data_IF_562083263138
#
_entry.id   IF_562083263138
#
_cell.length_a   1.000
_cell.length_b   1.000
_cell.length_c   1.000
_cell.angle_alpha   90.00
_cell.angle_beta   90.00
_cell.angle_gamma   90.00
#
_symmetry.space_group_name_H-M   'P 1'
#
loop_
_entity.id
_entity.type
_entity.pdbx_description
1 polymer ?
#
# COMPACT_ATOMS: atom_id res chain seq x y z
N UNK A 1 60.99 55.60 -7.94
CA UNK A 1 59.97 56.56 -8.12
C UNK A 1 59.78 55.40 -9.18
N UNK A 2 58.41 54.69 -9.48
CA UNK A 2 57.93 54.80 -11.01
C UNK A 2 58.46 53.33 -11.54
N UNK A 3 58.19 52.04 -11.75
CA UNK A 3 57.65 50.84 -12.22
C UNK A 3 56.99 51.23 -13.45
N UNK A 4 57.09 50.86 -14.79
CA UNK A 4 55.98 50.62 -16.06
C UNK A 4 56.44 49.59 -16.50
N UNK A 5 55.38 48.62 -16.77
CA UNK A 5 55.70 47.37 -17.28
C UNK A 5 55.66 47.08 -18.67
N UNK A 6 56.01 46.12 -19.70
CA UNK A 6 55.88 46.21 -20.78
C UNK A 6 54.59 45.25 -21.23
N UNK A 7 53.58 45.64 -21.22
CA UNK A 7 52.90 44.70 -22.20
C UNK A 7 52.22 45.57 -23.44
N UNK A 8 52.29 45.24 -24.45
CA UNK A 8 51.86 45.35 -25.56
C UNK A 8 52.57 45.16 -26.77
N UNK A 9 52.30 43.74 -27.35
CA UNK A 9 52.80 43.31 -28.53
C UNK A 9 51.31 43.32 -29.53
N UNK A 10 51.49 43.47 -30.73
CA UNK A 10 50.25 43.82 -31.42
C UNK A 10 49.49 42.47 -32.44
N UNK A 11 48.45 41.82 -32.01
CA UNK A 11 47.78 41.00 -32.86
C UNK A 11 48.17 39.87 -34.07
N UNK A 12 47.17 39.23 -33.40
CA UNK A 12 46.87 38.21 -34.20
C UNK A 12 46.79 38.59 -35.79
N UNK A 13 47.32 37.15 -36.48
CA UNK A 13 46.80 36.81 -38.68
C UNK A 13 46.48 35.13 -37.91
N UNK A 14 45.20 35.33 -38.07
CA UNK A 14 44.41 34.02 -38.77
C UNK A 14 45.19 33.51 -39.98
N UNK A 15 45.55 32.33 -40.03
CA UNK A 15 44.68 31.89 -41.72
C UNK A 15 45.55 30.68 -41.51
N UNK A 16 44.60 29.44 -41.45
CA UNK A 16 44.94 27.86 -41.75
C UNK A 16 44.98 27.54 -42.91
N UNK A 17 45.51 26.14 -43.11
CA UNK A 17 45.95 25.01 -43.87
C UNK A 17 45.85 23.83 -43.50
N UNK A 18 44.81 22.99 -43.88
CA UNK A 18 45.06 22.00 -42.86
C UNK A 18 45.67 20.76 -44.07
N UNK A 19 46.36 19.85 -43.27
CA UNK A 19 46.83 19.12 -43.96
C UNK A 19 45.93 17.57 -44.13
N UNK A 20 45.94 17.31 -45.36
CA UNK A 20 45.09 15.63 -45.78
C UNK A 20 45.57 14.99 -45.39
N UNK A 21 45.67 14.25 -44.11
CA UNK A 21 45.54 12.79 -43.56
C UNK A 21 44.80 11.75 -44.58
N UNK A 22 45.59 11.06 -45.48
CA UNK A 22 45.10 10.34 -46.34
C UNK A 22 45.40 8.68 -45.53
N UNK A 23 44.13 8.53 -45.37
CA UNK A 23 43.96 6.76 -44.75
C UNK A 23 44.11 6.24 -45.86
N UNK A 24 44.63 5.12 -45.75
CA UNK A 24 45.19 4.39 -46.71
C UNK A 24 44.23 3.31 -46.80
N UNK A 25 43.21 2.56 -47.91
CA UNK A 25 42.68 1.54 -47.59
C UNK A 25 43.36 0.38 -46.76
N UNK A 26 44.89 -0.30 -46.74
CA UNK A 26 44.91 -1.00 -46.39
C UNK A 26 44.80 -1.23 -44.68
N UNK A 27 44.80 -0.07 -43.85
CA UNK A 27 44.50 -0.32 -42.60
C UNK A 27 43.24 -0.44 -42.40
N UNK A 28 42.46 0.01 -43.35
CA UNK A 28 41.10 -0.59 -42.72
C UNK A 28 40.49 -1.71 -42.85
N UNK A 29 41.64 -2.88 -43.60
CA UNK A 29 41.23 -4.23 -43.63
C UNK A 29 42.45 -4.78 -42.45
N UNK A 30 42.86 -4.46 -41.95
CA UNK A 30 43.63 -4.59 -40.43
C UNK A 30 42.75 -4.11 -39.52
N UNK A 31 41.99 -3.24 -39.41
CA UNK A 31 40.83 -3.08 -38.25
C UNK A 31 39.61 -3.77 -38.61
N UNK A 32 39.35 -4.30 -39.53
CA UNK A 32 38.28 -5.16 -39.84
C UNK A 32 38.60 -6.37 -39.30
N UNK A 33 39.91 -6.86 -39.92
CA UNK A 33 40.11 -8.17 -39.53
C UNK A 33 40.95 -8.42 -38.07
N UNK A 34 40.85 -7.29 -37.23
CA UNK A 34 41.30 -7.16 -35.71
C UNK A 34 39.70 -7.43 -35.40
N UNK A 35 39.06 -6.47 -35.48
CA UNK A 35 37.61 -6.49 -35.08
C UNK A 35 36.78 -7.83 -35.18
N UNK A 36 36.75 -8.64 -36.45
CA UNK A 36 36.81 -9.96 -36.68
C UNK A 36 37.56 -11.08 -35.49
N UNK A 37 38.68 -10.82 -35.55
CA UNK A 37 39.38 -11.66 -34.50
C UNK A 37 38.94 -11.66 -33.56
N UNK A 38 38.18 -10.01 -32.62
CA UNK A 38 38.14 -9.88 -31.50
C UNK A 38 36.63 -10.56 -31.87
N UNK A 39 35.85 -10.02 -32.10
CA UNK A 39 34.40 -11.28 -32.29
C UNK A 39 34.35 -12.45 -31.89
N UNK A 40 35.55 -13.17 -32.96
CA UNK A 40 35.69 -14.47 -32.96
C UNK A 40 36.07 -14.93 -31.32
N UNK A 41 37.02 -14.59 -31.03
CA UNK A 41 38.09 -14.59 -29.79
C UNK A 41 36.65 -14.28 -28.60
N UNK A 42 36.47 -13.17 -28.44
CA UNK A 42 35.78 -12.70 -27.53
C UNK A 42 33.67 -12.78 -28.17
N UNK A 43 33.43 -13.26 -28.65
CA UNK A 43 31.94 -13.55 -28.46
C UNK A 43 31.20 -12.69 -27.43
N UNK A 44 30.87 -11.37 -28.16
CA UNK A 44 29.99 -11.02 -27.25
C UNK A 44 28.62 -11.80 -26.45
N UNK A 45 29.14 -12.79 -25.39
CA UNK A 45 27.91 -12.92 -25.28
C UNK A 45 27.52 -12.04 -24.42
N UNK A 46 26.59 -11.65 -24.78
CA UNK A 46 25.32 -11.06 -23.41
C UNK A 46 25.57 -12.34 -22.44
N UNK A 47 26.05 -11.92 -21.62
CA UNK A 47 25.92 -13.41 -19.86
C UNK A 47 24.39 -12.48 -19.90
N UNK A 48 23.48 -13.41 -20.61
CA UNK A 48 22.02 -13.53 -20.01
C UNK A 48 22.67 -14.40 -18.80
N UNK A 49 23.10 -13.84 -17.33
CA UNK A 49 22.95 -14.24 -16.57
C UNK A 49 21.31 -15.39 -16.12
N UNK A 50 21.60 -16.27 -17.07
CA UNK A 50 20.54 -16.91 -16.69
C UNK A 50 20.91 -17.93 -16.04
N UNK A 51 21.63 -17.99 -14.71
CA UNK A 51 21.35 -18.95 -13.78
C UNK A 51 19.62 -18.94 -13.43
N UNK A 52 19.40 -19.86 -14.59
CA UNK A 52 18.32 -20.29 -14.38
C UNK A 52 18.67 -21.85 -13.34
N UNK A 53 19.01 -21.67 -12.30
CA UNK A 53 18.03 -22.60 -11.45
C UNK A 53 17.47 -22.35 -10.39
N UNK A 54 16.44 -21.01 -11.50
CA UNK A 54 14.95 -20.46 -10.70
C UNK A 54 14.03 -21.39 -10.53
N UNK A 55 13.79 -21.65 -9.68
CA UNK A 55 12.26 -22.23 -9.02
C UNK A 55 11.35 -21.53 -10.32
N UNK A 56 11.25 -22.56 -10.97
CA UNK A 56 9.95 -21.57 -12.22
C UNK A 56 8.77 -21.97 -11.63
N UNK A 57 8.37 -20.39 -10.92
CA UNK A 57 7.29 -20.25 -10.45
C UNK A 57 5.94 -20.22 -11.45
N UNK A 58 5.22 -20.62 -11.30
CA UNK A 58 4.05 -20.62 -11.86
C UNK A 58 2.82 -19.76 -11.23
N UNK A 59 3.26 -18.05 -11.69
CA UNK A 59 2.26 -17.03 -10.98
C UNK A 59 1.00 -16.88 -11.38
N UNK A 60 0.35 -17.62 -12.36
CA UNK A 60 -1.08 -18.03 -12.29
C UNK A 60 -1.97 -18.79 -11.32
N UNK A 61 -1.37 -19.01 -10.11
CA UNK A 61 -1.26 -20.35 -9.01
C UNK A 61 -1.95 -19.14 -7.91
N UNK A 62 -1.36 -17.94 -7.83
CA UNK A 62 -0.93 -16.73 -6.99
C UNK A 62 -1.89 -15.23 -7.12
N UNK A 63 -2.32 -14.95 -5.95
CA UNK A 63 -3.04 -13.66 -6.32
C UNK A 63 -2.95 -12.24 -5.34
N UNK A 64 -3.60 -11.63 -5.38
CA UNK A 64 -3.46 -10.47 -4.42
C UNK A 64 -4.76 -10.57 -3.86
N UNK A 65 -5.87 -10.17 -3.04
CA UNK A 65 -7.25 -10.13 -2.71
C UNK A 65 -7.07 -8.75 -2.06
N UNK A 66 -8.06 -7.85 -2.58
CA UNK A 66 -8.94 -7.02 -2.50
C UNK A 66 -10.53 -6.98 -2.08
N UNK A 67 -10.88 -5.80 -1.00
CA UNK A 67 -12.33 -5.62 -1.23
C UNK A 67 -12.66 -4.61 -1.27
N UNK A 68 -14.04 -4.50 -1.82
CA UNK A 68 -14.41 -2.98 -1.46
C UNK A 68 -15.91 -2.91 -1.11
N UNK A 69 -16.45 -2.01 -0.15
CA UNK A 69 -17.54 -1.80 0.59
C UNK A 69 -18.29 -0.43 0.33
N UNK A 70 -17.62 0.35 -0.27
CA UNK A 70 -18.17 2.06 -0.57
C UNK A 70 -16.63 2.56 -1.66
N UNK A 71 -17.33 3.48 -2.24
CA UNK A 71 -16.80 4.26 -3.32
C UNK A 71 -14.70 4.68 -3.00
N UNK A 72 -14.88 4.61 -1.55
CA UNK A 72 -13.55 5.39 -0.87
C UNK A 72 -12.48 3.96 -0.96
N UNK A 73 -13.38 2.94 -0.49
CA UNK A 73 -12.37 1.79 -0.04
C UNK A 73 -11.88 0.86 -1.58
N UNK A 74 -13.17 1.46 -2.86
CA UNK A 74 -12.56 0.86 -4.16
C UNK A 74 -11.60 1.55 -4.53
N UNK A 75 -11.70 3.25 -4.22
CA UNK A 75 -10.40 3.84 -4.67
C UNK A 75 -8.75 3.15 -3.86
N UNK A 76 -9.29 2.72 -2.73
CA UNK A 76 -7.89 2.60 -2.17
C UNK A 76 -7.18 1.33 -2.69
N UNK A 77 -8.27 0.54 -3.17
CA UNK A 77 -7.66 -0.99 -3.58
C UNK A 77 -7.09 -0.68 -5.10
N UNK A 78 -7.69 0.57 -6.08
CA UNK A 78 -6.53 0.91 -7.09
C UNK A 78 -5.29 1.56 -6.43
N UNK A 79 -5.24 1.96 -5.57
CA UNK A 79 -4.21 2.94 -5.24
C UNK A 79 -2.74 1.44 -4.83
N UNK A 80 -3.76 0.59 -4.07
CA UNK A 80 -2.49 -0.62 -4.18
C UNK A 80 -2.53 -1.50 -5.37
N UNK A 81 -3.69 -1.61 -6.14
CA UNK A 81 -3.37 -2.30 -7.75
C UNK A 81 -2.43 -1.48 -8.58
N UNK A 82 -2.32 -0.21 -8.14
CA UNK A 82 -1.36 0.65 -8.65
C UNK A 82 0.20 0.20 -8.54
N UNK A 83 -0.21 0.15 -7.39
CA UNK A 83 1.54 -0.36 -6.30
C UNK A 83 1.83 -1.41 -6.54
N UNK A 84 1.24 -2.37 -7.19
CA UNK A 84 1.48 -3.85 -7.56
C UNK A 84 1.79 -3.56 -8.78
N UNK A 85 1.40 -3.04 -9.78
CA UNK A 85 1.69 -3.13 -10.75
C UNK A 85 3.22 -2.26 -11.01
N UNK A 86 3.48 -1.35 -10.24
CA UNK A 86 4.76 -0.28 -10.44
C UNK A 86 5.59 -1.03 -9.40
N UNK A 87 5.66 -2.04 -8.67
CA UNK A 87 6.25 -3.22 -8.54
C UNK A 87 6.82 -4.12 -9.17
N UNK A 88 5.88 -4.38 -10.13
CA UNK A 88 6.72 -5.61 -10.98
C UNK A 88 5.97 -6.83 -10.63
N UNK A 89 4.65 -6.86 -9.78
CA UNK A 89 4.11 -8.16 -8.98
C UNK A 89 3.36 -8.67 -10.35
N UNK A 90 3.51 -10.26 -10.30
CA UNK A 90 2.83 -11.31 -11.36
C UNK A 90 2.04 -11.56 -11.10
N UNK A 91 1.38 -12.21 -9.55
CA UNK A 91 0.38 -12.40 -9.53
C UNK A 91 -1.08 -11.94 -9.93
N UNK A 92 -2.01 -12.52 -9.83
CA UNK A 92 -3.02 -12.65 -9.73
C UNK A 92 -3.72 -11.29 -9.07
N UNK A 93 -4.67 -10.15 -9.79
CA UNK A 93 -5.23 -9.42 -8.54
C UNK A 93 -6.59 -9.39 -8.87
N UNK A 94 -7.58 -9.55 -7.60
CA UNK A 94 -9.10 -10.25 -7.54
C UNK A 94 -9.24 -8.83 -6.88
N UNK A 95 -10.66 -8.28 -7.31
CA UNK A 95 -11.39 -7.49 -6.43
C UNK A 95 -12.78 -7.56 -6.09
N UNK A 96 -13.32 -8.00 -4.80
CA UNK A 96 -14.32 -8.67 -4.66
C UNK A 96 -15.35 -6.96 -4.23
N UNK A 97 -16.41 -6.82 -4.85
CA UNK A 97 -17.21 -5.56 -4.97
C UNK A 97 -18.46 -6.17 -4.88
N UNK A 98 -19.53 -5.00 -4.46
CA UNK A 98 -20.91 -5.16 -4.58
C UNK A 98 -21.87 -6.14 -5.78
N UNK A 99 -22.22 -6.92 -5.50
CA UNK A 99 -22.76 -7.08 -6.78
C UNK A 99 -24.33 -6.56 -7.45
N UNK A 100 -24.65 -5.40 -6.60
CA UNK A 100 -25.34 -4.11 -7.04
C UNK A 100 -24.43 -3.45 -8.07
N UNK A 101 -23.74 -3.51 -8.23
CA UNK A 101 -22.26 -2.21 -8.52
C UNK A 101 -22.46 -2.96 -9.77
N UNK A 102 -22.29 -1.95 -11.44
CA UNK A 102 -22.73 -2.50 -12.77
C UNK A 102 -21.19 -1.64 -13.48
N UNK A 103 -20.71 -2.06 -14.28
CA UNK A 103 -19.46 -1.63 -15.50
C UNK A 103 -20.09 -0.54 -16.26
N UNK A 104 -21.23 -0.45 -16.37
CA UNK A 104 -22.06 0.33 -17.67
C UNK A 104 -21.69 2.30 -16.65
N UNK A 105 -20.41 2.46 -17.69
CA UNK A 105 -20.65 4.27 -17.62
C UNK A 105 -21.34 5.05 -17.53
N UNK A 106 -22.42 5.79 -17.22
CA UNK A 106 -23.61 6.00 -17.91
C UNK A 106 -23.40 7.14 -17.44
N UNK A 107 -22.33 7.91 -17.22
CA UNK A 107 -22.15 9.38 -16.84
C UNK A 107 -20.50 9.44 -16.49
N UNK A 108 -20.19 10.95 -16.77
CA UNK A 108 -18.72 11.78 -15.98
C UNK A 108 -18.81 10.97 -14.66
N UNK A 109 -20.39 11.27 -13.90
CA UNK A 109 -20.37 11.81 -12.54
C UNK A 109 -20.40 9.91 -11.77
N UNK A 110 -20.47 8.82 -12.89
CA UNK A 110 -20.82 7.21 -12.44
C UNK A 110 -19.02 7.44 -12.13
N UNK A 111 -18.87 7.80 -10.84
CA UNK A 111 -17.22 7.42 -10.44
C UNK A 111 -16.87 5.99 -10.23
N UNK A 112 -18.24 5.44 -9.83
CA UNK A 112 -17.39 3.66 -9.31
C UNK A 112 -17.39 3.09 -10.29
N UNK A 113 -18.26 3.10 -11.12
CA UNK A 113 -17.90 2.22 -12.60
C UNK A 113 -16.66 2.40 -13.25
N UNK A 114 -16.09 3.57 -12.90
CA UNK A 114 -15.14 4.09 -14.10
C UNK A 114 -14.20 3.37 -13.24
N UNK A 115 -13.92 3.62 -12.22
CA UNK A 115 -13.15 2.92 -11.23
C UNK A 115 -12.90 1.60 -11.38
N UNK A 116 -14.19 0.47 -11.59
CA UNK A 116 -14.04 -1.08 -11.60
C UNK A 116 -13.88 -1.37 -13.08
N UNK A 117 -14.16 -0.11 -13.96
CA UNK A 117 -13.46 -0.80 -15.81
C UNK A 117 -12.25 -0.43 -15.64
N UNK A 118 -11.46 0.85 -14.87
CA UNK A 118 -10.36 0.94 -14.42
C UNK A 118 -9.26 -0.18 -14.09
N UNK A 119 -9.88 -0.58 -13.03
CA UNK A 119 -9.23 -1.80 -12.21
C UNK A 119 -9.00 -2.89 -12.76
N UNK A 120 -10.01 -3.58 -14.02
CA UNK A 120 -10.36 -4.59 -15.14
C UNK A 120 -9.23 -3.74 -16.30
N UNK A 121 -9.18 -2.98 -16.51
CA UNK A 121 -8.53 -2.72 -18.02
C UNK A 121 -7.05 -2.35 -17.94
N UNK A 122 -7.14 -1.25 -17.24
CA UNK A 122 -5.82 -0.99 -16.90
C UNK A 122 -4.45 -1.58 -15.99
N UNK A 123 -5.26 -2.17 -14.45
CA UNK A 123 -4.11 -2.94 -13.81
C UNK A 123 -4.70 -4.87 -14.36
N UNK A 124 -5.78 -4.80 -14.58
CA UNK A 124 -5.66 -6.65 -14.77
C UNK A 124 -6.67 -7.21 -13.61
N UNK A 125 -6.86 -6.56 -13.00
CA UNK A 125 -7.77 -7.26 -11.93
C UNK A 125 -9.06 -8.08 -12.39
N UNK A 126 -9.09 -9.24 -11.71
CA UNK A 126 -10.44 -10.44 -11.80
C UNK A 126 -11.51 -9.42 -10.98
N UNK A 127 -12.70 -9.02 -11.05
CA UNK A 127 -13.71 -8.22 -10.84
C UNK A 127 -14.21 -9.59 -10.42
N UNK A 128 -14.89 -9.33 -8.71
CA UNK A 128 -15.48 -10.56 -8.50
C UNK A 128 -17.00 -10.08 -7.76
N UNK A 129 -18.14 -9.69 -8.05
CA UNK A 129 -19.43 -8.93 -7.90
C UNK A 129 -20.26 -10.20 -6.53
N UNK A 130 -20.21 -9.43 -5.36
CA UNK A 130 -20.59 -10.12 -4.34
C UNK A 130 -21.72 -9.77 -3.29
N UNK A 131 -22.24 -10.46 -2.62
CA UNK A 131 -23.43 -10.17 -1.55
C UNK A 131 -21.99 -9.68 -0.36
N UNK A 132 -21.88 -8.41 0.51
CA UNK A 132 -21.13 -8.53 1.37
C UNK A 132 -21.02 -8.84 2.66
N UNK A 133 -19.79 -9.58 2.87
CA UNK A 133 -20.06 -9.90 4.22
C UNK A 133 -20.27 -8.97 5.25
N UNK A 134 -20.89 -8.76 6.01
CA UNK A 134 -21.18 -8.25 7.03
C UNK A 134 -21.85 -8.39 8.56
N UNK A 135 -20.82 -8.15 9.71
CA UNK A 135 -21.19 -8.51 10.98
C UNK A 135 -22.22 -7.58 11.41
N UNK A 136 -23.18 -7.56 12.30
CA UNK A 136 -24.18 -6.93 13.17
C UNK A 136 -23.31 -6.26 14.29
N UNK A 137 -23.35 -5.29 14.40
CA UNK A 137 -23.12 -4.83 15.44
C UNK A 137 -24.10 -4.02 16.46
N UNK A 138 -24.69 -4.11 17.74
CA UNK A 138 -25.49 -3.63 18.54
C UNK A 138 -25.22 -2.25 19.39
N UNK A 139 -24.66 -1.21 18.91
CA UNK A 139 -23.90 -0.17 19.90
C UNK A 139 -25.73 0.92 20.46
N UNK A 140 -25.66 0.97 21.47
CA UNK A 140 -26.19 2.29 22.09
C UNK A 140 -28.08 2.44 21.50
N UNK A 141 -28.37 1.00 21.34
CA UNK A 141 -29.69 0.76 20.54
C UNK A 141 -29.80 1.05 19.20
N UNK A 142 -29.17 1.54 18.26
CA UNK A 142 -28.47 1.94 16.88
C UNK A 142 -27.83 -0.10 16.63
N UNK A 143 -28.17 -0.27 15.10
CA UNK A 143 -28.03 -1.34 14.25
C UNK A 143 -26.90 -0.80 13.48
N UNK A 144 -25.38 -1.29 13.51
CA UNK A 144 -24.89 -1.02 12.66
C UNK A 144 -23.89 -2.28 12.33
N UNK A 145 -23.52 -2.61 11.00
CA UNK A 145 -23.05 -3.23 10.14
C UNK A 145 -21.53 -2.99 9.88
N UNK A 146 -20.86 -3.75 10.55
CA UNK A 146 -19.47 -3.81 9.99
C UNK A 146 -19.42 -4.62 8.30
N UNK A 147 -18.67 -4.47 7.75
CA UNK A 147 -18.45 -4.41 6.56
C UNK A 147 -17.22 -5.73 6.29
N UNK A 148 -16.24 -5.00 7.01
CA UNK A 148 -14.54 -5.30 6.98
C UNK A 148 -14.61 -6.93 6.38
N UNK A 149 -15.38 -7.79 7.03
CA UNK A 149 -15.07 -8.67 7.02
C UNK A 149 -14.97 -9.32 5.69
N UNK A 150 -15.59 -8.48 5.14
CA UNK A 150 -15.62 -9.09 3.44
C UNK A 150 -14.20 -9.21 3.20
N UNK A 151 -13.31 -9.03 3.91
CA UNK A 151 -11.99 -9.70 3.55
C UNK A 151 -11.88 -10.83 2.93
N UNK A 152 -12.48 -11.67 3.91
CA UNK A 152 -12.60 -13.34 3.96
C UNK A 152 -13.32 -13.73 2.82
N UNK A 153 -13.75 -13.30 2.07
CA UNK A 153 -13.69 -13.92 0.46
C UNK A 153 -12.70 -14.53 0.03
N UNK A 154 -11.65 -14.12 0.16
CA UNK A 154 -10.27 -14.37 0.02
C UNK A 154 -10.18 -15.84 0.16
N UNK A 155 -10.84 -16.24 1.46
CA UNK A 155 -10.75 -17.76 0.86
C UNK A 155 -11.15 -18.62 0.84
N UNK A 156 -12.77 -18.03 -0.13
CA UNK A 156 -12.95 -18.70 -1.89
C UNK A 156 -12.91 -19.11 -2.92
N UNK A 157 -11.49 -18.18 -3.14
CA UNK A 157 -10.47 -18.56 -4.02
C UNK A 157 -9.34 -19.62 -4.21
N UNK A 158 -10.15 -20.76 -3.40
CA UNK A 158 -9.47 -22.33 -3.38
C UNK A 158 -9.06 -22.62 -4.78
N UNK A 159 -9.41 -21.96 -6.47
CA UNK A 159 -8.35 -22.25 -7.62
C UNK A 159 -6.98 -21.59 -7.48
N UNK A 160 -6.33 -21.01 -6.22
CA UNK A 160 -5.25 -20.51 -6.09
C UNK A 160 -4.22 -21.22 -5.30
N UNK A 161 -3.51 -21.55 -5.08
CA UNK A 161 -2.25 -22.00 -4.04
C UNK A 161 -2.38 -20.85 -3.33
N UNK A 162 -2.12 -19.75 -3.54
CA UNK A 162 -1.79 -18.80 -2.34
C UNK A 162 -2.74 -17.86 -2.94
N UNK A 163 -3.07 -16.95 -1.74
CA UNK A 163 -3.63 -15.70 -1.39
C UNK A 163 -3.15 -14.84 -0.59
N UNK A 164 -2.97 -13.61 -0.84
CA UNK A 164 -1.96 -12.54 0.04
C UNK A 164 -3.72 -11.50 -0.11
N UNK A 165 -4.34 -11.09 1.21
CA UNK A 165 -5.31 -10.49 1.16
C UNK A 165 -4.87 -9.18 2.10
N UNK A 166 -4.93 -8.49 1.59
CA UNK A 166 -5.04 -6.83 2.14
C UNK A 166 -5.75 -6.23 2.97
N UNK A 167 -5.55 -5.09 3.91
CA UNK A 167 -6.54 -4.17 4.03
C UNK A 167 -6.72 -3.13 2.72
N UNK A 168 -7.66 -2.46 3.00
CA UNK A 168 -8.33 -1.05 2.44
C UNK A 168 -7.39 0.03 3.06
N UNK A 169 -6.36 0.30 4.23
CA UNK A 169 -5.91 1.00 5.25
C UNK A 169 -4.72 1.17 4.70
N UNK A 170 -3.92 0.50 4.21
CA UNK A 170 -2.39 0.67 3.90
C UNK A 170 -1.96 1.23 2.71
N UNK A 171 -1.03 1.10 2.78
CA UNK A 171 -0.11 1.35 1.10
C UNK A 171 1.10 0.68 1.30
N UNK A 172 1.62 0.17 0.05
CA UNK A 172 2.48 -0.46 -0.21
C UNK A 172 4.08 0.78 -0.82
N UNK A 173 5.21 0.11 -0.18
CA UNK A 173 6.38 0.78 -0.06
C UNK A 173 7.19 -0.10 -1.23
N UNK A 174 6.82 -1.46 -1.24
CA UNK A 174 7.96 -2.32 -1.96
C UNK A 174 6.86 -3.89 -2.57
N UNK A 175 7.74 -4.42 -3.40
CA UNK A 175 6.52 -5.87 -3.57
C UNK A 175 6.42 -6.66 -2.40
N UNK A 176 5.70 -7.35 -2.60
CA UNK A 176 5.44 -8.73 -1.42
C UNK A 176 5.50 -10.26 -2.04
N UNK A 177 6.13 -10.52 -3.07
CA UNK A 177 5.88 -11.47 -3.66
C UNK A 177 6.62 -12.64 -3.43
N UNK A 178 7.79 -12.46 -2.20
CA UNK A 178 8.35 -13.53 -1.34
C UNK A 178 7.07 -14.32 -0.57
N UNK A 179 6.46 -13.36 0.00
CA UNK A 179 5.49 -13.86 0.71
C UNK A 179 4.60 -14.98 -0.04
N UNK A 180 4.68 -15.56 -1.08
CA UNK A 180 3.97 -16.32 -2.37
C UNK A 180 4.68 -17.66 -1.78
N UNK A 181 5.75 -17.38 -1.34
CA UNK A 181 7.19 -18.60 -1.68
C UNK A 181 7.25 -19.10 0.11
N UNK A 182 6.61 -18.40 0.95
CA UNK A 182 6.81 -18.86 2.59
C UNK A 182 6.33 -20.29 2.55
N UNK A 183 7.22 -21.49 3.43
CA UNK A 183 6.36 -22.48 3.80
C UNK A 183 4.87 -22.92 3.74
N UNK A 184 4.66 -24.02 2.91
CA UNK A 184 2.89 -24.61 3.13
C UNK A 184 2.80 -24.13 4.74
N UNK A 185 1.53 -23.16 4.73
CA UNK A 185 1.01 -22.90 6.08
C UNK A 185 -0.78 -22.96 5.59
N UNK A 186 -1.70 -22.64 6.62
CA UNK A 186 -2.86 -22.28 6.41
C UNK A 186 -2.75 -20.98 6.51
N UNK A 187 -2.49 -20.00 6.72
CA UNK A 187 -2.22 -18.77 7.03
C UNK A 187 -1.11 -18.01 7.62
N UNK A 188 -0.77 -17.02 7.43
CA UNK A 188 0.46 -16.10 7.47
C UNK A 188 -0.18 -15.03 7.80
N UNK A 189 0.86 -14.50 9.04
CA UNK A 189 0.13 -12.86 9.69
C UNK A 189 0.93 -12.54 10.50
N UNK A 190 1.01 -11.35 10.41
CA UNK A 190 1.79 -10.30 11.21
C UNK A 190 0.96 -10.27 12.44
N UNK A 191 1.95 -9.72 13.79
CA UNK A 191 1.53 -9.34 14.73
C UNK A 191 1.02 -8.67 15.08
N UNK A 192 -0.56 -7.47 15.35
CA UNK A 192 -0.28 -6.47 15.92
C UNK A 192 0.28 -5.67 17.67
N UNK A 193 1.44 -5.24 17.28
CA UNK A 193 2.50 -5.45 17.79
C UNK A 193 1.93 -3.90 19.08
N UNK A 194 2.21 -4.02 20.52
CA UNK A 194 2.39 -2.95 21.40
C UNK A 194 0.21 -2.70 21.78
N UNK A 195 -0.08 -3.66 21.52
CA UNK A 195 -1.43 -4.09 21.86
C UNK A 195 -1.34 -4.43 23.75
N UNK A 196 -2.50 -4.52 24.36
CA UNK A 196 -2.18 -4.99 25.91
C UNK A 196 -1.66 -6.20 26.53
N UNK A 197 -2.19 -7.52 25.51
CA UNK A 197 -2.02 -8.72 25.53
C UNK A 197 -0.64 -9.45 24.98
N UNK A 198 0.42 -10.12 25.62
CA UNK A 198 0.72 -10.69 25.22
C UNK A 198 0.55 -12.32 25.26
N UNK A 199 0.99 -13.35 24.29
CA UNK A 199 1.61 -13.12 23.30
C UNK A 199 0.63 -12.01 22.27
N UNK A 200 0.59 -10.98 21.13
CA UNK A 200 0.12 -10.02 20.61
C UNK A 200 -0.21 -10.91 20.29
N UNK A 201 -2.14 -10.24 19.41
CA UNK A 201 -3.19 -10.59 18.62
C UNK A 201 -2.38 -10.66 17.49
N UNK A 202 -2.83 -11.73 16.39
CA UNK A 202 -2.88 -11.68 14.82
C UNK A 202 -3.37 -10.22 14.53
N UNK A 203 -2.82 -9.20 13.26
CA UNK A 203 -3.26 -8.36 12.60
C UNK A 203 -4.25 -8.96 11.27
N UNK A 204 -5.45 -8.85 10.93
CA UNK A 204 -5.57 -9.01 9.55
C UNK A 204 -5.75 -7.95 8.28
N UNK A 205 -4.74 -6.88 8.89
CA UNK A 205 -4.42 -6.04 7.63
C UNK A 205 -3.35 -6.46 6.56
N UNK A 206 -2.85 -7.84 6.61
CA UNK A 206 -2.10 -8.56 6.02
C UNK A 206 -2.03 -9.96 6.15
N UNK A 207 -3.12 -11.06 5.17
CA UNK A 207 -3.19 -12.13 5.59
C UNK A 207 -2.47 -12.94 4.19
N UNK A 208 -1.75 -14.14 4.45
CA UNK A 208 -1.16 -14.88 3.86
C UNK A 208 -1.96 -16.25 3.68
N UNK A 209 -2.58 -16.55 2.74
CA UNK A 209 -3.79 -17.59 2.97
C UNK A 209 -3.56 -18.89 2.08
N UNK A 210 -3.76 -20.26 2.18
CA UNK A 210 -3.84 -21.10 1.67
C UNK A 210 -5.61 -21.06 1.96
N UNK A 211 -6.24 -21.07 0.41
CA UNK A 211 -7.53 -20.48 0.31
C UNK A 211 -8.26 -21.87 0.64
N UNK A 212 -9.44 -21.96 1.20
CA UNK A 212 -10.28 -23.47 1.40
C UNK A 212 -11.76 -22.59 1.37
N UNK A 213 -12.70 -23.45 0.74
CA UNK A 213 -13.61 -23.46 0.65
C UNK A 213 -14.43 -24.03 2.44
N UNK A 214 -13.63 -25.14 2.52
CA UNK A 214 -14.43 -25.51 3.74
C UNK A 214 -13.88 -24.21 4.92
N UNK A 215 -13.18 -23.75 4.98
CA UNK A 215 -12.85 -22.95 6.17
C UNK A 215 -13.37 -21.51 5.75
N UNK A 216 -13.92 -20.89 4.41
CA UNK A 216 -14.57 -20.27 4.16
C UNK A 216 -16.48 -20.43 4.75
N UNK A 217 -16.18 -21.73 4.63
CA UNK A 217 -18.14 -21.64 5.02
C UNK A 217 -17.92 -21.79 6.66
N UNK A 218 -16.85 -22.07 7.08
CA UNK A 218 -16.75 -21.66 8.49
C UNK A 218 -16.64 -20.01 9.47
N UNK A 219 -16.20 -19.85 8.27
CA UNK A 219 -16.24 -18.20 8.58
C UNK A 219 -17.63 -17.77 8.52
N UNK A 220 -18.50 -18.02 7.52
CA UNK A 220 -19.76 -17.46 7.03
C UNK A 220 -20.39 -18.16 8.65
N UNK A 221 -20.63 -18.73 8.83
CA UNK A 221 -21.18 -19.66 10.33
C UNK A 221 -21.12 -18.85 11.26
N UNK A 222 -19.85 -18.82 11.24
CA UNK A 222 -19.39 -17.69 12.56
C UNK A 222 -19.31 -16.22 12.34
N UNK A 223 -19.58 -15.49 11.53
CA UNK A 223 -20.12 -14.26 11.40
C UNK A 223 -21.46 -14.23 11.23
N UNK A 224 -22.66 -15.28 10.79
CA UNK A 224 -23.83 -15.79 11.16
C UNK A 224 -24.48 -15.69 12.67
N UNK A 225 -23.59 -15.86 13.33
CA UNK A 225 -23.65 -16.28 14.75
C UNK A 225 -23.80 -15.85 15.32
N UNK A 226 -23.28 -14.07 14.82
CA UNK A 226 -22.32 -12.87 15.50
C UNK A 226 -20.94 -12.96 16.44
N UNK A 227 -20.27 -11.79 16.49
CA UNK A 227 -19.12 -12.01 17.35
C UNK A 227 -19.05 -11.46 18.77
N UNK A 228 -18.36 -11.96 19.54
CA UNK A 228 -18.63 -11.75 21.36
C UNK A 228 -19.19 -10.51 21.32
N UNK A 229 -20.13 -10.43 21.97
CA UNK A 229 -21.10 -9.38 22.75
C UNK A 229 -19.78 -7.76 23.31
N UNK A 230 -18.58 -7.97 23.68
CA UNK A 230 -18.06 -7.17 24.27
C UNK A 230 -17.08 -6.57 22.95
N UNK A 231 -16.50 -7.35 21.87
CA UNK A 231 -16.00 -7.03 20.46
C UNK A 231 -16.84 -6.74 20.14
N UNK A 232 -18.28 -7.10 19.85
CA UNK A 232 -19.10 -6.27 19.01
C UNK A 232 -19.06 -5.12 19.41
N UNK A 233 -19.02 -4.23 20.57
CA UNK A 233 -18.38 -2.82 21.12
C UNK A 233 -17.07 -2.38 20.69
N UNK A 234 -16.21 -2.97 20.41
CA UNK A 234 -14.96 -3.07 20.15
C UNK A 234 -14.37 -2.48 18.74
N UNK A 235 -15.44 -2.98 17.70
CA UNK A 235 -15.28 -3.08 16.59
C UNK A 235 -14.24 -3.41 15.77
N UNK A 236 -13.91 -4.87 16.20
CA UNK A 236 -12.81 -5.64 15.79
C UNK A 236 -12.90 -6.81 15.77
N UNK A 237 -14.57 -6.92 14.58
CA UNK A 237 -14.94 -8.45 13.98
C UNK A 237 -13.53 -8.93 13.37
N UNK A 238 -12.90 -8.29 12.41
CA UNK A 238 -11.98 -9.63 11.27
C UNK A 238 -10.88 -9.37 12.45
N UNK A 239 -10.40 -9.37 12.90
CA UNK A 239 -8.82 -9.42 13.76
C UNK A 239 -9.92 -10.57 15.23
N UNK A 240 -10.71 -10.50 15.78
CA UNK A 240 -11.53 -11.54 16.46
C UNK A 240 -11.37 -12.71 15.76
N UNK A 241 -12.44 -12.52 14.77
CA UNK A 241 -12.93 -14.06 14.02
C UNK A 241 -11.33 -14.97 13.59
N UNK A 242 -10.45 -13.98 12.94
CA UNK A 242 -9.04 -14.97 12.58
C UNK A 242 -8.01 -14.91 13.40
N UNK A 243 -7.85 -14.39 15.15
CA UNK A 243 -7.61 -15.03 15.81
C UNK A 243 -8.00 -16.17 16.81
N UNK A 244 -9.58 -16.44 16.55
CA UNK A 244 -10.26 -17.44 17.60
C UNK A 244 -9.88 -18.42 17.24
N UNK A 245 -9.76 -18.38 15.81
CA UNK A 245 -9.33 -19.47 14.77
C UNK A 245 -8.16 -19.81 14.48
N UNK A 246 -6.98 -18.81 14.07
CA UNK A 246 -5.38 -19.09 14.14
C UNK A 246 -4.45 -18.71 14.87
N UNK A 247 -5.07 -18.12 15.83
CA UNK A 247 -3.78 -17.58 16.92
C UNK A 247 -2.68 -18.57 17.16
N UNK A 248 -3.57 -19.92 17.54
CA UNK A 248 -2.74 -21.38 17.62
C UNK A 248 -1.88 -21.84 16.66
N UNK A 249 -2.34 -21.41 15.67
CA UNK A 249 -1.66 -22.55 14.62
C UNK A 249 -1.51 -21.34 13.18
N UNK A 250 -1.28 -20.41 13.40
CA UNK A 250 -0.73 -19.36 11.98
C UNK A 250 0.44 -19.47 12.05
N UNK A 251 1.14 -19.20 10.77
CA UNK A 251 2.36 -18.97 10.89
C UNK A 251 2.43 -17.21 11.25
N UNK A 252 3.74 -16.71 12.08
CA UNK A 252 3.52 -15.63 12.45
C UNK A 252 4.70 -15.06 11.29
N UNK A 253 4.49 -14.11 10.57
CA UNK A 253 5.17 -12.90 10.11
C UNK A 253 5.73 -12.00 10.81
N UNK A 254 7.27 -11.73 10.87
CA UNK A 254 7.71 -10.44 11.44
C UNK A 254 7.32 -9.13 10.87
N UNK A 255 6.54 -8.59 11.90
CA UNK A 255 5.36 -6.71 11.85
C UNK A 255 7.07 -6.16 11.01
N UNK A 256 7.88 -6.57 11.23
CA UNK A 256 9.57 -5.56 9.92
C UNK A 256 9.25 -6.81 8.82
N UNK A 257 9.57 -6.27 7.90
CA UNK A 257 9.28 -5.06 7.20
C UNK A 257 7.57 -5.21 6.55
N UNK A 258 6.19 -5.59 7.43
CA UNK A 258 5.12 -6.10 6.78
C UNK A 258 3.89 -5.50 7.66
N UNK A 259 4.38 -4.63 8.66
CA UNK A 259 2.83 -4.22 9.68
C UNK A 259 3.61 -3.00 10.32
N UNK A 260 4.73 -2.07 9.68
CA UNK A 260 4.81 -0.93 10.15
C UNK A 260 3.17 0.02 10.37
N UNK A 261 3.40 0.71 11.71
CA UNK A 261 2.51 1.88 11.48
C UNK A 261 2.38 3.37 11.52
N UNK A 262 1.70 4.03 11.13
CA UNK A 262 1.75 5.45 10.80
C UNK A 262 2.21 6.25 12.12
N UNK A 263 1.25 5.36 13.39
CA UNK A 263 1.23 6.20 14.55
C UNK A 263 2.62 5.94 15.32
N UNK A 264 3.49 4.46 14.74
CA UNK A 264 4.69 4.37 15.13
C UNK A 264 5.83 5.64 15.12
N UNK A 265 5.42 7.44 13.98
CA UNK A 265 6.57 7.97 13.71
C UNK A 265 5.83 9.11 14.89
N UNK A 266 4.74 9.30 15.62
CA UNK A 266 4.14 9.83 16.43
C UNK A 266 4.57 9.94 18.04
N UNK A 267 5.42 8.02 18.27
CA UNK A 267 5.70 7.81 19.27
C UNK A 267 6.62 8.26 20.11
N UNK A 268 6.97 8.25 21.59
CA UNK A 268 8.70 8.43 21.84
C UNK A 268 9.08 7.59 22.25
N UNK A 269 8.02 6.21 22.84
CA UNK A 269 8.75 4.83 22.90
C UNK A 269 7.99 3.78 21.44
N UNK A 270 9.47 3.37 21.18
CA UNK A 270 9.26 2.61 19.57
C UNK A 270 9.48 1.18 20.55
N UNK A 271 9.85 0.70 21.73
CA UNK A 271 10.57 -0.75 22.22
C UNK A 271 9.58 -1.65 21.66
N UNK A 272 8.80 -1.71 21.62
CA UNK A 272 7.22 -2.68 20.86
C UNK A 272 7.78 -2.79 19.50
N UNK A 273 8.13 -1.83 19.05
CA UNK A 273 8.48 -1.79 16.92
C UNK A 273 9.82 -2.80 17.47
N UNK A 274 10.88 -2.19 17.71
CA UNK A 274 11.97 -2.47 17.67
C UNK A 274 12.05 -4.07 18.01
N UNK A 275 11.59 -4.57 19.23
CA UNK A 275 11.78 -5.47 19.48
C UNK A 275 13.00 -5.60 20.08
N UNK A 276 13.97 -5.26 20.15
CA UNK A 276 15.26 -5.41 20.53
C UNK A 276 15.49 -4.05 21.52
N UNK A 277 15.94 -4.16 23.03
CA UNK A 277 16.21 -3.01 23.69
C UNK A 277 17.34 -2.38 23.22
N UNK A 278 18.58 -3.26 22.46
CA UNK A 278 19.83 -2.17 22.30
C UNK A 278 19.39 -1.97 20.58
N UNK A 279 18.70 -1.76 20.41
CA UNK A 279 18.23 -0.92 18.91
C UNK A 279 18.08 0.61 19.02
N UNK A 280 18.35 1.38 18.44
CA UNK A 280 18.08 2.53 18.55
C UNK A 280 17.18 3.21 17.69
N UNK A 281 16.05 3.55 17.37
CA UNK A 281 14.76 4.20 16.86
C UNK A 281 15.54 4.88 15.74
N UNK A 282 15.10 4.63 14.27
CA UNK A 282 15.43 5.51 13.15
C UNK A 282 14.62 5.95 12.12
N UNK A 283 14.23 7.08 12.38
CA UNK A 283 12.95 6.95 11.05
C UNK A 283 13.25 6.47 9.55
N UNK A 284 14.16 7.13 9.59
CA UNK A 284 14.78 6.92 8.02
C UNK A 284 15.16 5.48 7.45
N UNK A 285 15.84 4.51 8.16
CA UNK A 285 16.10 3.41 8.29
C UNK A 285 14.67 2.76 8.24
N UNK A 286 14.01 2.99 9.33
CA UNK A 286 12.69 1.89 9.75
C UNK A 286 11.61 2.33 8.08
N UNK A 287 11.90 3.58 7.89
CA UNK A 287 10.91 3.76 6.76
C UNK A 287 11.46 3.44 5.32
N UNK A 288 13.06 2.91 5.17
CA UNK A 288 13.41 2.71 3.63
C UNK A 288 13.39 0.77 4.33
N UNK A 289 13.13 0.08 5.54
CA UNK A 289 13.01 -1.14 5.38
C UNK A 289 11.67 -1.54 4.99
N UNK A 290 11.13 -0.54 5.51
CA UNK A 290 9.30 -1.33 5.26
C UNK A 290 8.66 -1.47 4.26
N UNK A 291 7.91 -2.34 3.46
CA UNK A 291 7.12 -2.56 2.48
C UNK A 291 6.03 -2.40 2.46
N UNK A 292 5.20 -2.57 4.00
CA UNK A 292 3.80 -2.29 4.03
C UNK A 292 3.87 -1.02 5.53
N UNK A 293 2.79 -0.32 4.94
CA UNK A 293 2.48 0.81 6.20
C UNK A 293 1.26 1.22 5.91
N UNK A 294 0.68 1.16 7.66
CA UNK A 294 -0.98 1.34 7.87
C UNK A 294 -1.20 2.43 8.44
N UNK A 295 -2.19 3.00 8.25
CA UNK A 295 -3.03 4.40 8.45
C UNK A 295 -3.51 4.08 10.10
N UNK A 296 -2.90 3.98 10.72
CA UNK A 296 -2.91 3.89 12.13
C UNK A 296 -3.78 5.02 13.11
N UNK A 297 -3.35 6.42 12.31
CA UNK A 297 -3.82 7.59 13.28
C UNK A 297 -5.53 7.87 13.36
N UNK A 298 -6.25 7.23 14.02
CA UNK A 298 -7.70 7.87 13.92
C UNK A 298 -7.24 9.01 14.84
N UNK A 299 -8.40 10.04 14.41
CA UNK A 299 -9.67 9.81 13.44
C UNK A 299 -9.22 10.59 11.88
N UNK A 300 -7.79 10.89 12.44
CA UNK A 300 -6.77 11.40 10.91
C UNK A 300 -6.44 10.25 10.24
N UNK A 301 -7.71 10.28 8.83
CA UNK A 301 -7.23 9.33 7.82
C UNK A 301 -6.80 9.85 6.64
N UNK A 302 -5.96 9.48 5.88
CA UNK A 302 -5.15 9.76 4.50
C UNK A 302 -5.79 10.68 3.52
N UNK A 303 -7.09 9.92 3.38
CA UNK A 303 -8.30 10.65 2.49
C UNK A 303 -8.70 11.64 3.01
N UNK A 304 -8.69 11.92 4.59
CA UNK A 304 -9.52 13.27 4.76
C UNK A 304 -8.44 14.29 4.78
N UNK A 305 -9.35 15.68 4.66
CA UNK A 305 -8.56 17.20 4.85
C UNK A 305 -8.21 17.19 6.24
N UNK A 306 -6.66 17.54 6.27
CA UNK A 306 -6.35 18.34 7.39
C UNK A 306 -6.97 19.65 8.23
N UNK A 307 -7.45 19.49 9.31
CA UNK A 307 -8.60 20.05 10.35
C UNK A 307 -7.05 20.55 10.70
N UNK A 308 -6.83 22.02 11.10
CA UNK A 308 -5.63 22.99 11.59
C UNK A 308 -5.28 22.91 12.91
N UNK A 309 -6.16 22.27 13.65
CA UNK A 309 -6.11 21.82 14.72
C UNK A 309 -5.76 20.43 15.52
N UNK A 310 -6.43 19.55 14.81
CA UNK A 310 -6.08 18.01 14.40
C UNK A 310 -4.66 17.89 13.59
N UNK A 311 -3.80 18.90 13.09
CA UNK A 311 -2.63 18.56 12.06
C UNK A 311 -1.27 18.82 13.62
N UNK A 312 -1.88 19.69 14.07
CA UNK A 312 -1.14 20.21 15.24
C UNK A 312 -0.96 19.71 16.05
N UNK A 313 -2.03 18.83 16.54
CA UNK A 313 -2.33 17.59 17.58
C UNK A 313 -1.74 16.42 17.45
N UNK A 314 -1.65 16.00 15.77
CA UNK A 314 -1.21 14.82 15.67
C UNK A 314 -0.09 14.55 15.15
N UNK A 315 0.41 15.75 13.95
CA UNK A 315 1.58 15.45 13.78
C UNK A 315 2.60 15.20 14.60
N UNK A 316 3.89 14.15 14.00
CA UNK A 316 4.70 14.34 14.92
C UNK A 316 5.60 15.75 15.58
N UNK A 317 6.24 15.87 17.10
CA UNK A 317 6.35 16.83 17.93
C UNK A 317 7.65 16.96 17.73
N UNK A 318 8.07 16.05 17.14
CA UNK A 318 9.61 16.13 17.39
C UNK A 318 10.50 16.60 18.18
N UNK A 319 9.90 15.86 19.62
CA UNK A 319 10.57 15.98 20.97
C UNK A 319 10.46 17.33 21.52
N UNK A 320 9.26 18.36 21.07
CA UNK A 320 8.87 19.48 21.04
C UNK A 320 9.98 20.51 20.27
N UNK A 321 10.66 20.42 19.11
CA UNK A 321 11.22 20.96 18.30
C UNK A 321 10.37 21.24 17.31
N UNK A 322 9.74 22.05 17.16
CA UNK A 322 8.77 23.41 15.92
C UNK A 322 9.33 23.70 15.31
N UNK A 323 10.77 24.57 15.09
CA UNK A 323 11.09 24.99 14.26
C UNK A 323 12.31 24.61 13.45
N UNK A 324 12.74 23.10 13.77
CA UNK A 324 14.05 22.76 12.81
C UNK A 324 13.26 21.59 11.77
N UNK A 325 12.28 21.01 12.44
CA UNK A 325 11.44 19.91 12.39
C UNK A 325 12.14 18.35 12.57
N UNK A 326 11.79 17.20 11.94
CA UNK A 326 12.48 16.26 12.50
C UNK A 326 11.65 15.19 10.85
N UNK A 327 13.00 13.97 11.30
CA UNK A 327 12.42 12.76 9.64
C UNK A 327 11.05 12.50 10.03
N UNK A 328 10.56 12.11 11.54
CA UNK A 328 9.56 12.01 12.19
C UNK A 328 8.46 12.45 11.08
N UNK A 329 8.44 13.33 11.34
CA UNK A 329 7.16 14.67 11.15
C UNK A 329 7.73 14.67 9.51
N UNK A 330 8.13 14.77 8.95
CA UNK A 330 8.21 15.15 7.20
C UNK A 330 8.21 13.48 6.32
N UNK A 331 8.50 11.99 7.14
CA UNK A 331 8.46 10.80 6.49
C UNK A 331 6.52 11.17 6.88
N UNK A 332 5.66 11.47 7.98
CA UNK A 332 4.35 11.24 8.49
C UNK A 332 3.60 11.71 7.84
N UNK A 333 4.08 13.37 7.33
CA UNK A 333 3.57 14.24 6.47
C UNK A 333 3.42 13.50 5.19
N UNK A 334 4.79 12.96 4.76
CA UNK A 334 5.07 12.47 2.93
C UNK A 334 4.29 11.32 2.70
N UNK A 335 3.94 10.33 3.55
CA UNK A 335 2.90 9.27 3.54
C UNK A 335 1.52 9.45 3.18
N UNK A 336 0.97 10.48 3.83
CA UNK A 336 -0.21 11.34 3.83
C UNK A 336 -0.93 12.16 2.74
N UNK A 337 0.40 13.03 2.58
CA UNK A 337 0.46 13.72 1.10
C UNK A 337 0.65 13.02 -0.09
N UNK A 338 1.63 11.98 -0.11
CA UNK A 338 1.34 10.99 -1.36
C UNK A 338 0.23 10.24 -1.81
N UNK A 339 -0.43 9.60 -0.28
CA UNK A 339 -1.81 9.01 -0.63
C UNK A 339 -3.08 10.19 -1.38
N UNK A 340 -3.05 11.32 -0.78
CA UNK A 340 -4.12 12.23 -1.12
C UNK A 340 -3.62 12.11 -2.87
N UNK A 341 -2.32 12.28 -3.18
CA UNK A 341 -1.67 12.82 -4.31
C UNK A 341 -2.51 11.81 -5.21
N UNK A 342 -1.56 10.09 -4.77
CA UNK A 342 -2.28 9.12 -5.81
C UNK A 342 -4.10 8.99 -6.09
N UNK A 343 -5.10 9.45 -4.67
CA UNK A 343 -6.17 9.37 -4.94
C UNK A 343 -6.79 10.38 -6.00
N UNK A 344 -6.16 11.66 -6.10
CA UNK A 344 -6.70 12.76 -6.78
C UNK A 344 -6.07 11.89 -8.48
N UNK A 345 -4.96 11.79 -8.47
CA UNK A 345 -4.68 11.71 -10.17
C UNK A 345 -4.58 10.39 -10.28
N UNK A 346 -5.13 9.13 -9.58
CA UNK A 346 -5.65 7.94 -10.36
C UNK A 346 -6.87 7.64 -10.07
N UNK A 347 -7.68 7.79 -9.22
CA UNK A 347 -9.14 7.68 -8.65
C UNK A 347 -10.14 8.91 -9.28
N UNK A 348 -9.51 10.54 -9.25
CA UNK A 348 -10.32 11.58 -9.51
C UNK A 348 -11.04 11.96 -8.55
N UNK A 349 -10.28 11.44 -7.46
CA UNK A 349 -11.06 11.49 -6.22
C UNK A 349 -10.41 12.75 -5.25
N UNK A 350 -11.09 13.68 -4.99
CA UNK A 350 -10.79 14.57 -3.73
C UNK A 350 -10.76 14.12 -2.65
N UNK A 351 -10.15 14.66 -1.60
CA UNK A 351 -10.32 14.27 0.20
C UNK A 351 -11.28 14.88 0.56
N UNK A 352 -11.80 14.08 1.49
CA UNK A 352 -13.43 14.21 2.03
C UNK A 352 -12.92 15.52 3.09
N UNK A 353 -13.78 16.41 3.06
CA UNK A 353 -13.62 17.52 3.91
C UNK A 353 -13.19 17.56 5.08
N UNK A 354 -12.22 18.38 6.17
CA UNK A 354 -11.70 17.88 7.17
C UNK A 354 -13.22 18.26 8.57
N UNK A 355 -13.69 16.85 8.93
CA UNK A 355 -14.01 16.95 10.43
C UNK A 355 -13.96 17.82 11.24
N UNK A 356 -15.38 18.28 11.79
CA UNK A 356 -15.05 19.69 13.34
C UNK A 356 -14.34 18.72 14.06
N UNK A 357 -12.79 19.24 14.76
CA UNK A 357 -12.20 18.63 15.50
C UNK A 357 -12.49 18.47 16.86
N UNK A 358 -12.46 17.59 17.68
CA UNK A 358 -13.04 17.58 19.10
C UNK A 358 -12.29 16.80 19.64
N UNK A 359 -10.94 16.92 19.20
CA UNK A 359 -9.79 16.29 19.84
C UNK A 359 -9.63 15.18 19.84
N UNK A 360 -7.91 14.63 19.99
CA UNK A 360 -7.70 13.23 20.29
C UNK A 360 -7.69 12.61 21.11
N UNK A 361 -7.79 13.46 22.27
CA UNK A 361 -8.44 12.68 23.69
C UNK A 361 -9.65 12.99 23.62
N UNK A 362 -10.73 13.29 23.12
CA UNK A 362 -11.98 13.39 23.40
C UNK A 362 -12.96 12.34 23.45
N UNK A 363 -12.26 11.10 23.12
CA UNK A 363 -12.88 9.49 23.02
C UNK A 363 -11.98 8.74 23.11
N UNK A 364 -12.76 7.73 24.23
CA UNK A 364 -11.78 6.68 25.06
C UNK A 364 -10.79 6.11 23.68
N UNK A 365 -9.91 5.62 24.14
CA UNK A 365 -8.80 4.64 23.43
C UNK A 365 -9.41 3.59 22.96
N UNK A 366 -10.41 3.18 23.31
CA UNK A 366 -11.48 1.66 22.55
C UNK A 366 -12.76 1.92 21.99
N UNK A 367 -12.52 3.52 21.32
CA UNK A 367 -13.54 3.49 20.06
C UNK A 367 -12.41 3.76 18.92
N UNK A 368 -12.64 2.53 18.27
CA UNK A 368 -12.84 2.55 16.66
C UNK A 368 -14.39 2.94 16.02
N UNK A 369 -14.58 3.99 16.20
CA UNK A 369 -15.85 4.59 15.77
C UNK A 369 -15.58 5.60 13.69
N UNK A 370 -15.51 4.21 13.24
CA UNK A 370 -15.69 4.49 11.81
C UNK A 370 -17.34 4.65 11.83
N UNK A 371 -17.08 6.43 11.30
CA UNK A 371 -18.51 7.14 11.10
C UNK A 371 -18.73 7.05 9.50
N UNK A 372 -19.21 6.36 8.84
CA UNK A 372 -19.62 6.54 7.68
C UNK A 372 -20.77 7.81 7.78
N UNK A 373 -20.75 8.66 8.05
CA UNK A 373 -21.82 9.96 7.50
C UNK A 373 -21.28 10.86 6.69
N UNK A 374 -21.42 10.96 5.44
CA UNK A 374 -21.10 11.86 4.12
C UNK A 374 -22.42 11.42 3.63
N UNK A 375 -23.88 11.99 3.44
CA UNK A 375 -24.35 12.53 2.21
C UNK A 375 -24.97 11.92 1.32
N UNK A 376 -25.88 11.31 1.13
CA UNK A 376 -26.91 11.36 -0.05
C UNK A 376 -27.35 12.83 -0.79
N UNK A 377 -27.18 13.70 -1.58
CA UNK A 377 -27.79 15.05 -1.82
C UNK A 377 -29.49 13.84 -2.26
N UNK A 378 -30.68 14.32 -1.46
CA UNK A 378 -31.69 14.06 -1.52
C UNK A 378 -32.22 15.53 -2.47
N UNK A 379 -32.70 15.01 -3.91
CA UNK A 379 -33.26 15.65 -5.15
C UNK A 379 -34.96 15.41 -4.95
N UNK A 380 -35.64 17.09 -4.05
CA UNK A 380 -36.86 16.36 -3.67
C UNK A 380 -37.44 17.59 -4.06
N UNK A 381 -38.00 17.65 -5.68
CA UNK A 381 -39.08 18.60 -6.19
C UNK A 381 -40.44 19.35 -5.43
N UNK A 382 -40.21 20.56 -5.37
CA UNK A 382 -41.69 21.10 -5.28
C UNK A 382 -42.66 20.69 -6.35
N UNK A 383 -43.88 20.79 -5.53
CA UNK A 383 -45.08 20.35 -6.42
C UNK A 383 -45.80 22.04 -6.10
N UNK A 384 -46.01 22.54 -6.89
CA UNK A 384 -47.04 24.29 -6.96
C UNK A 384 -48.87 23.22 -7.07
N UNK A 385 -49.03 24.12 -5.72
CA UNK A 385 -50.59 24.30 -5.89
C UNK A 385 -50.67 25.33 -4.74
#
# INVERSE_FOLDING_TARGET
MRRKRSDELPRFVDEAEARSFRWRRKYTYYLCGFIFVCWLLYPSGKTSSQRDNGLNINWSHYAYSLYAIDGATLCHALLLFDALARFGSKADRVLFYPAYWDLTVESSKDRDSQLLVLARDQYKVKLQPIELLAVESRTGGTRKLDKTVTKFMAFSLAYYDRVISLDSDITLLDSLDELFLLPKTSIAMPRSYGTDSKPWPLTSMLMVIQPSLEEFERFKKRIGEGGDNMLVKAHRFDMEIVNERFEESALVLPHRPYALLTSEFRRHDHATYLGDPGETWDAEKVFKEAKLVHFSDWPLQPWVMWPQKGLQEMQPDCNGNHEAGCAERRIWKHLYDDFRHRRKDICKLLSVPAPEWTGAKGRPQNSTDRTDEQATPHATSTPSS
#
